data_IF_862312236658
#
_entry.id   IF_862312236658
#
_cell.length_a   1.000
_cell.length_b   1.000
_cell.length_c   1.000
_cell.angle_alpha   90.00
_cell.angle_beta   90.00
_cell.angle_gamma   90.00
#
_symmetry.space_group_name_H-M   'P 1'
#
loop_
_entity.id
_entity.type
_entity.pdbx_description
1 polymer ?
#
# COMPACT_ATOMS: atom_id res chain seq x y z
N UNK A 1 32.74 3.70 11.67
CA UNK A 1 32.02 3.56 13.16
C UNK A 1 30.35 3.50 12.53
N UNK A 2 30.20 2.67 12.68
CA UNK A 2 28.84 2.16 12.32
C UNK A 2 27.70 2.64 13.25
N UNK A 3 27.17 3.56 13.28
CA UNK A 3 25.79 4.07 13.52
C UNK A 3 24.74 3.03 14.02
N UNK A 4 24.52 1.77 15.29
CA UNK A 4 23.72 1.03 14.48
C UNK A 4 22.36 1.66 15.00
N UNK A 5 21.32 1.55 14.16
CA UNK A 5 19.98 2.03 14.75
C UNK A 5 19.70 1.29 16.44
N UNK A 6 18.86 1.38 17.19
CA UNK A 6 18.62 0.62 18.67
C UNK A 6 17.52 -0.13 18.01
N UNK A 7 17.66 -1.25 18.77
CA UNK A 7 17.02 -2.32 18.83
C UNK A 7 15.28 -1.58 18.54
N UNK A 8 14.13 -2.25 17.74
CA UNK A 8 12.99 -1.49 18.04
C UNK A 8 12.92 0.00 17.07
N UNK A 9 13.78 0.38 17.04
CA UNK A 9 13.61 1.48 16.21
C UNK A 9 12.82 1.42 14.55
N UNK A 10 12.14 2.20 14.32
CA UNK A 10 11.35 2.25 12.89
C UNK A 10 11.46 3.85 12.13
N UNK A 11 12.09 3.38 10.86
CA UNK A 11 12.06 4.60 9.90
C UNK A 11 11.41 4.31 8.65
N UNK A 12 10.52 5.06 8.69
CA UNK A 12 9.61 6.05 7.86
C UNK A 12 9.84 6.26 6.63
N UNK A 13 9.78 6.28 5.40
CA UNK A 13 9.92 7.02 4.41
C UNK A 13 8.86 6.98 3.10
N UNK A 14 8.54 8.17 2.72
CA UNK A 14 7.46 8.91 2.36
C UNK A 14 8.33 9.24 0.78
N UNK A 15 7.83 8.83 -0.33
CA UNK A 15 8.33 9.67 -1.65
C UNK A 15 7.00 10.17 -2.58
N UNK A 16 6.67 11.01 -2.92
CA UNK A 16 5.74 11.84 -3.62
C UNK A 16 5.99 11.18 -5.28
N UNK A 17 4.80 10.27 -5.59
CA UNK A 17 4.93 10.11 -6.88
C UNK A 17 5.03 11.07 -7.90
N UNK A 18 5.47 10.68 -8.97
CA UNK A 18 5.96 11.33 -10.41
C UNK A 18 3.67 12.43 -10.58
N UNK A 19 4.48 13.79 -10.75
CA UNK A 19 2.58 14.26 -11.42
C UNK A 19 1.78 13.24 -12.05
N UNK A 20 2.69 12.97 -13.06
CA UNK A 20 1.88 11.61 -13.86
C UNK A 20 0.87 10.54 -12.97
N UNK A 21 1.46 10.39 -11.80
CA UNK A 21 0.93 8.84 -11.63
C UNK A 21 -0.14 9.45 -9.74
N UNK A 22 0.39 11.24 -9.85
CA UNK A 22 -0.69 11.36 -8.54
C UNK A 22 -2.04 11.36 -8.83
N UNK A 23 -2.71 11.33 -9.74
CA UNK A 23 -4.25 10.96 -9.99
C UNK A 23 -4.51 9.21 -9.65
N UNK A 24 -3.47 9.04 -9.30
CA UNK A 24 -3.99 7.19 -9.35
C UNK A 24 -3.20 6.66 -8.14
N UNK A 25 -2.28 7.10 -7.71
CA UNK A 25 -1.33 6.98 -6.21
C UNK A 25 -1.22 8.43 -5.31
N UNK A 26 -0.96 8.30 -3.93
CA UNK A 26 -1.24 9.37 -2.81
C UNK A 26 0.14 9.60 -2.39
N UNK A 27 0.76 8.39 -2.43
CA UNK A 27 2.18 8.06 -2.62
C UNK A 27 2.77 6.44 -1.99
N UNK A 28 4.04 6.82 -2.32
CA UNK A 28 4.71 5.67 -1.84
C UNK A 28 5.75 6.12 -0.23
N UNK A 29 5.96 4.33 0.42
CA UNK A 29 6.11 4.77 1.71
C UNK A 29 7.16 3.11 1.83
N UNK A 30 8.37 3.69 2.00
CA UNK A 30 9.06 2.57 2.68
C UNK A 30 9.27 2.70 3.97
N UNK A 31 8.89 1.20 4.63
CA UNK A 31 9.38 0.61 6.24
C UNK A 31 10.62 0.34 6.46
N UNK A 32 10.91 0.33 7.17
CA UNK A 32 12.05 -0.76 7.80
C UNK A 32 12.32 -0.68 9.27
N UNK A 33 11.92 -1.58 9.97
CA UNK A 33 11.58 -2.21 10.91
C UNK A 33 13.53 -2.77 12.00
N UNK A 34 13.97 -1.96 12.45
CA UNK A 34 15.46 -2.38 12.95
C UNK A 34 15.29 -3.32 14.18
N UNK A 35 16.14 -4.88 14.25
CA UNK A 35 16.14 -5.12 15.35
C UNK A 35 16.71 -6.73 14.88
N UNK A 36 16.72 -7.54 16.19
CA UNK A 36 17.51 -8.71 15.96
C UNK A 36 16.29 -9.72 16.48
N UNK A 37 16.31 -10.73 16.25
CA UNK A 37 15.30 -11.99 16.49
C UNK A 37 13.66 -11.85 16.39
N UNK A 38 13.07 -12.04 17.67
CA UNK A 38 11.57 -12.18 17.81
C UNK A 38 11.46 -10.11 18.30
N UNK A 39 11.87 -9.48 18.30
CA UNK A 39 11.63 -8.43 18.82
C UNK A 39 10.59 -7.82 17.75
N UNK A 40 9.30 -7.60 18.67
CA UNK A 40 8.12 -6.40 18.09
C UNK A 40 7.95 -5.70 18.48
N UNK A 41 7.57 -4.79 16.93
CA UNK A 41 6.91 -3.26 17.01
C UNK A 41 5.15 -3.59 16.77
N UNK A 42 4.78 -3.39 17.75
CA UNK A 42 3.19 -3.34 17.74
C UNK A 42 2.55 -1.84 17.86
N UNK A 43 1.55 -1.48 17.02
CA UNK A 43 1.37 -0.30 16.67
C UNK A 43 -0.30 -0.35 16.00
N UNK A 44 -1.20 0.73 16.35
CA UNK A 44 -2.91 0.90 15.47
C UNK A 44 -2.29 2.12 13.76
N UNK A 45 -2.89 1.20 13.30
CA UNK A 45 -2.85 2.15 11.87
C UNK A 45 -4.10 2.73 11.63
N UNK A 46 -4.53 4.05 11.47
CA UNK A 46 -5.92 4.75 11.57
C UNK A 46 -6.56 3.97 10.26
N UNK A 47 -7.61 4.39 9.59
CA UNK A 47 -8.78 4.38 8.80
C UNK A 47 -7.56 5.30 7.63
N UNK A 48 -7.58 4.74 6.76
CA UNK A 48 -7.22 5.01 5.60
C UNK A 48 -7.44 4.43 4.00
N UNK A 49 -6.85 5.23 3.14
CA UNK A 49 -7.09 5.16 1.60
C UNK A 49 -6.60 3.84 1.27
N UNK A 50 -7.13 2.94 0.53
CA UNK A 50 -7.10 1.75 -0.26
C UNK A 50 -4.74 1.48 -0.21
N UNK A 51 -4.55 1.03 -0.34
CA UNK A 51 -2.83 0.15 -0.94
C UNK A 51 -2.86 -0.69 -0.84
N UNK A 52 -1.54 -1.12 -1.39
CA UNK A 52 -0.97 -2.31 -1.93
C UNK A 52 0.01 -2.16 -1.29
N UNK A 53 0.31 -3.46 -0.46
CA UNK A 53 1.69 -3.61 0.76
C UNK A 53 2.75 -4.25 0.32
N UNK A 54 4.00 -4.60 0.01
CA UNK A 54 4.87 -5.72 -0.53
C UNK A 54 5.75 -5.89 0.90
N UNK A 55 5.43 -7.00 1.21
CA UNK A 55 6.18 -7.31 2.95
C UNK A 55 7.02 -8.82 1.95
N UNK A 56 8.59 -8.30 1.66
CA UNK A 56 8.52 -9.44 1.55
C UNK A 56 9.12 -10.59 2.05
N UNK A 57 9.86 -10.46 3.25
CA UNK A 57 10.05 -11.58 3.98
C UNK A 57 8.90 -12.11 5.04
N UNK A 58 7.23 -11.44 4.66
CA UNK A 58 5.83 -11.67 5.75
C UNK A 58 6.10 -11.52 7.60
N UNK A 59 7.08 -10.26 7.70
CA UNK A 59 7.27 -9.91 9.23
C UNK A 59 6.19 -9.71 9.85
N UNK A 60 4.74 -9.35 9.00
CA UNK A 60 3.69 -8.17 9.59
C UNK A 60 2.47 -9.10 9.74
N UNK A 61 2.06 -9.33 10.96
CA UNK A 61 1.18 -9.92 11.48
C UNK A 61 -0.16 -8.55 12.13
N UNK A 62 -1.31 -8.67 11.28
CA UNK A 62 -2.09 -7.43 11.19
C UNK A 62 -3.73 -8.32 11.23
N UNK A 63 -4.55 -7.21 12.19
CA UNK A 63 -5.88 -7.68 12.53
C UNK A 63 -7.22 -6.60 12.26
N UNK A 64 -8.20 -6.62 11.55
CA UNK A 64 -8.73 -4.97 11.34
C UNK A 64 -10.20 -5.30 12.63
N UNK A 65 -10.39 -4.04 13.14
CA UNK A 65 -11.25 -3.54 14.05
C UNK A 65 -11.42 -4.50 15.48
N UNK A 66 -10.24 -4.84 15.58
CA UNK A 66 -9.99 -5.61 16.98
C UNK A 66 -9.88 -7.53 16.80
N UNK A 67 -10.23 -8.07 15.77
CA UNK A 67 -9.95 -9.38 15.15
C UNK A 67 -8.85 -9.54 15.51
N UNK A 68 -8.62 -11.44 15.39
CA UNK A 68 -7.19 -11.85 15.41
C UNK A 68 -6.19 -11.22 14.51
N UNK A 69 -4.97 -11.30 14.97
CA UNK A 69 -4.07 -11.32 14.00
C UNK A 69 -3.80 -12.22 13.37
N UNK A 70 -3.43 -12.20 11.72
CA UNK A 70 -2.96 -12.96 10.87
C UNK A 70 -1.72 -12.48 10.04
N UNK A 71 -0.95 -13.35 10.13
CA UNK A 71 0.32 -13.00 9.20
C UNK A 71 0.07 -12.98 8.22
N UNK A 72 0.21 -11.44 7.35
CA UNK A 72 0.14 -10.88 6.47
C UNK A 72 1.23 -11.85 4.90
N UNK A 73 0.43 -11.68 3.39
CA UNK A 73 0.96 -12.05 2.78
C UNK A 73 2.04 -11.21 2.22
N UNK A 74 2.53 -12.00 1.40
CA UNK A 74 4.12 -10.74 0.74
C UNK A 74 3.65 -9.72 -0.56
N UNK A 75 2.69 -9.91 -0.66
CA UNK A 75 1.80 -9.21 -1.49
C UNK A 75 0.28 -8.50 -0.70
N UNK A 76 -0.01 -7.49 -0.47
CA UNK A 76 -1.21 -7.27 0.06
C UNK A 76 -1.77 -5.83 -0.49
N UNK A 77 -3.31 -6.40 -0.96
CA UNK A 77 -4.07 -4.90 -1.14
C UNK A 77 -4.98 -4.98 0.19
N UNK A 78 -5.40 -4.14 0.21
CA UNK A 78 -6.00 -3.43 1.47
C UNK A 78 -7.16 -2.64 0.91
N UNK A 79 -7.96 -2.40 0.80
CA UNK A 79 -9.03 -1.90 0.55
C UNK A 79 -9.43 -0.62 1.71
N UNK A 80 -10.33 0.55 1.11
CA UNK A 80 -10.65 1.50 2.27
C UNK A 80 -11.19 1.00 3.28
N UNK A 81 -10.25 1.54 4.41
CA UNK A 81 -10.73 1.40 5.61
C UNK A 81 -11.54 2.17 6.72
N UNK A 82 -12.57 1.96 7.20
CA UNK A 82 -13.23 2.75 8.49
C UNK A 82 -13.00 2.71 9.38
N UNK A 83 -12.35 1.47 9.87
CA UNK A 83 -11.65 1.11 11.24
C UNK A 83 -10.34 0.97 11.65
N UNK A 84 -9.72 0.87 12.36
CA UNK A 84 -8.43 1.05 12.86
C UNK A 84 -7.65 -0.66 12.57
N UNK A 85 -6.84 -0.59 12.19
CA UNK A 85 -5.73 -2.31 11.92
C UNK A 85 -4.69 -2.31 12.57
N UNK A 86 -4.99 -3.26 14.04
CA UNK A 86 -4.00 -3.30 15.12
C UNK A 86 -2.91 -4.77 14.23
N UNK A 87 -1.49 -3.83 14.27
CA UNK A 87 -0.19 -4.98 13.87
C UNK A 87 0.66 -5.24 15.17
N UNK A 88 1.73 -5.98 14.61
CA UNK A 88 3.04 -6.56 14.77
C UNK A 88 3.57 -6.97 13.84
N UNK A 89 4.74 -6.22 13.88
CA UNK A 89 5.71 -6.51 13.40
C UNK A 89 6.77 -7.04 13.66
N UNK A 90 7.66 -7.34 12.92
CA UNK A 90 9.28 -8.27 13.26
C UNK A 90 10.11 -7.14 12.45
N UNK A 91 11.11 -7.26 12.67
CA UNK A 91 12.58 -6.58 11.75
C UNK A 91 12.62 -7.05 10.64
N UNK A 92 12.51 -5.92 9.55
CA UNK A 92 12.36 -5.91 7.83
C UNK A 92 11.88 -5.08 7.33
N UNK A 93 11.80 -5.16 6.31
CA UNK A 93 11.45 -3.77 5.39
C UNK A 93 10.31 -3.96 4.54
N UNK A 94 9.46 -3.07 4.30
CA UNK A 94 8.15 -3.40 3.12
C UNK A 94 7.99 -2.30 2.79
N UNK A 95 7.19 -1.94 1.54
CA UNK A 95 7.05 -0.92 0.66
C UNK A 95 5.08 -0.98 0.71
N UNK A 96 4.66 0.18 0.58
CA UNK A 96 3.11 0.41 0.76
C UNK A 96 3.31 1.89 -0.97
N UNK A 97 2.08 1.57 -0.67
CA UNK A 97 1.16 2.56 -2.09
C UNK A 97 0.28 2.45 -1.90
N UNK A 98 0.10 3.72 -1.35
CA UNK A 98 -1.46 4.37 -1.37
C UNK A 98 -1.65 4.60 -2.76
N UNK A 99 -3.42 4.12 -3.07
CA UNK A 99 -4.10 4.39 -4.03
C UNK A 99 -5.12 5.25 -3.75
N UNK A 100 -5.16 6.28 -5.37
CA UNK A 100 -6.54 6.88 -5.42
C UNK A 100 -7.67 5.63 -5.22
N UNK A 101 -9.15 6.36 -5.63
CA UNK A 101 -10.16 5.96 -5.98
C UNK A 101 -9.87 5.22 -8.04
N UNK A 102 -9.55 6.71 -8.70
CA UNK A 102 -8.78 6.01 -9.87
C UNK A 102 -7.67 5.07 -10.17
N UNK A 103 -6.82 5.12 -9.31
CA UNK A 103 -6.04 4.10 -9.06
C UNK A 103 -6.11 2.68 -8.77
N UNK A 104 -7.19 2.55 -8.02
CA UNK A 104 -7.52 1.28 -7.50
C UNK A 104 -8.63 0.86 -8.59
N UNK A 105 -9.47 1.56 -9.68
CA UNK A 105 -10.25 1.40 -10.76
C UNK A 105 -9.30 1.23 -12.00
N UNK A 106 -7.86 1.33 -11.77
CA UNK A 106 -7.02 0.90 -13.13
C UNK A 106 -6.35 -0.53 -12.27
N UNK A 107 -6.38 -0.29 -11.44
CA UNK A 107 -5.15 -2.09 -11.07
C UNK A 107 -6.53 -2.78 -10.17
N UNK A 108 -7.09 -2.68 -10.30
CA UNK A 108 -8.61 -3.37 -9.99
C UNK A 108 -9.53 -4.08 -10.70
N UNK A 109 -10.31 -5.29 -10.98
CA UNK A 109 -11.02 -5.05 -11.97
C UNK A 109 -12.70 -5.66 -10.41
N UNK A 110 -12.36 -6.01 -9.00
CA UNK A 110 -13.73 -5.33 -8.02
C UNK A 110 -13.84 -4.54 -8.12
N UNK A 111 -14.85 -4.18 -7.13
CA UNK A 111 -15.55 -2.84 -6.66
C UNK A 111 -14.88 -2.82 -5.52
N UNK A 112 -15.07 -1.51 -5.05
CA UNK A 112 -13.85 -1.16 -3.65
C UNK A 112 -14.66 -1.19 -2.42
N UNK A 113 -15.87 -1.47 -2.42
CA UNK A 113 -17.16 -2.29 -1.54
C UNK A 113 -16.56 -3.70 -1.27
N UNK A 114 -16.47 -4.46 -2.34
CA UNK A 114 -16.06 -5.13 -1.80
C UNK A 114 -15.13 -5.96 -0.67
N UNK A 115 -14.08 -4.52 -0.90
CA UNK A 115 -12.80 -4.76 0.02
C UNK A 115 -12.56 -3.76 0.64
N UNK A 116 -13.50 -2.95 0.80
CA UNK A 116 -13.91 -2.49 2.36
C UNK A 116 -13.69 -2.96 3.88
N UNK A 117 -12.71 -2.82 4.64
CA UNK A 117 -12.55 -3.03 5.58
C UNK A 117 -12.06 -4.45 6.07
N UNK A 118 -10.86 -4.31 4.92
CA UNK A 118 -10.25 -5.72 4.74
C UNK A 118 -9.27 -5.80 3.66
N UNK A 119 -8.42 -6.85 3.91
CA UNK A 119 -7.19 -7.00 3.27
C UNK A 119 -7.08 -8.46 1.89
N UNK A 120 -6.29 -8.82 0.81
CA UNK A 120 -6.20 -10.03 0.19
C UNK A 120 -4.67 -9.81 -0.20
N UNK A 121 -4.40 -11.06 -0.62
CA UNK A 121 -3.56 -11.74 -1.13
C UNK A 121 -3.80 -11.13 -2.65
N UNK A 122 -2.84 -10.14 -2.93
CA UNK A 122 -2.59 -9.98 -4.07
C UNK A 122 -2.13 -10.50 -5.22
N UNK A 123 -1.58 -11.90 -5.00
CA UNK A 123 -0.89 -12.86 -5.86
C UNK A 123 -2.02 -13.66 -5.94
N UNK A 124 -2.84 -13.96 -4.83
CA UNK A 124 -3.69 -15.41 -5.28
C UNK A 124 -5.15 -14.52 -5.35
N UNK A 125 -5.54 -13.23 -5.45
CA UNK A 125 -6.98 -13.10 -5.28
C UNK A 125 -6.59 -12.57 -7.06
N UNK A 126 -7.78 -13.54 -7.72
CA UNK A 126 -7.81 -12.99 -9.33
C UNK A 126 -8.21 -11.95 -10.07
N UNK A 127 -8.68 -10.74 -9.23
CA UNK A 127 -9.06 -9.18 -8.81
C UNK A 127 -7.35 -8.59 -9.15
N UNK A 128 -6.49 -8.99 -8.69
CA UNK A 128 -5.38 -8.13 -8.42
C UNK A 128 -4.27 -8.91 -8.63
N UNK A 129 -4.33 -10.61 -9.83
CA UNK A 129 -3.03 -11.41 -10.21
C UNK A 129 -1.79 -10.74 -10.85
N UNK A 130 -2.43 -8.99 -11.74
CA UNK A 130 -1.49 -8.25 -12.23
C UNK A 130 -0.32 -7.67 -11.44
N UNK A 131 -0.83 -7.30 -10.47
CA UNK A 131 0.19 -6.68 -9.21
C UNK A 131 0.99 -7.75 -8.83
N UNK A 132 0.61 -8.62 -8.83
CA UNK A 132 1.89 -9.83 -8.77
C UNK A 132 3.15 -9.60 -9.57
N UNK A 133 2.59 -9.30 -10.66
CA UNK A 133 3.82 -8.54 -11.50
C UNK A 133 4.99 -7.58 -10.99
N UNK A 134 4.00 -6.70 -10.58
CA UNK A 134 4.70 -5.47 -10.01
C UNK A 134 5.74 -6.41 -8.32
N UNK A 135 4.91 -6.74 -8.09
CA UNK A 135 5.43 -7.58 -6.32
C UNK A 135 6.95 -8.21 -7.07
N UNK A 136 6.58 -8.74 -8.06
CA UNK A 136 7.63 -9.60 -8.47
C UNK A 136 8.93 -9.36 -9.50
N UNK A 137 8.65 -7.51 -10.14
CA UNK A 137 9.67 -7.21 -10.56
C UNK A 137 10.42 -5.98 -10.05
N UNK A 138 10.16 -6.29 -8.20
CA UNK A 138 11.20 -4.93 -7.83
C UNK A 138 12.52 -6.14 -7.14
N UNK A 139 13.40 -5.72 -7.32
CA UNK A 139 14.77 -6.24 -6.60
C UNK A 139 14.87 -5.94 -4.78
N UNK A 140 13.79 -6.25 -4.02
CA UNK A 140 13.52 -6.13 -3.22
C UNK A 140 14.91 -6.05 -2.18
N UNK A 141 15.52 -7.19 -2.48
CA UNK A 141 16.52 -8.17 -1.94
C UNK A 141 18.27 -7.00 -2.14
N UNK A 142 19.08 -6.92 -3.43
CA UNK A 142 19.14 -6.66 -3.61
C UNK A 142 20.29 -4.80 -4.52
N UNK A 143 18.97 -4.13 -4.73
CA UNK A 143 18.93 -2.68 -5.14
C UNK A 143 19.45 -1.72 -4.61
N UNK A 144 18.85 -1.82 -3.20
CA UNK A 144 18.56 -0.52 -2.34
C UNK A 144 17.34 0.23 -2.57
N UNK A 145 17.59 1.16 -1.98
CA UNK A 145 15.95 2.03 -1.88
C UNK A 145 15.73 2.73 -2.92
N UNK A 146 16.87 3.46 -3.66
CA UNK A 146 16.25 3.99 -4.60
C UNK A 146 16.19 3.48 -5.70
N UNK A 147 16.56 2.31 -5.73
CA UNK A 147 16.66 1.23 -7.27
C UNK A 147 15.08 0.97 -6.93
N UNK A 148 14.70 0.14 -5.65
CA UNK A 148 13.38 -0.21 -5.48
C UNK A 148 12.47 0.49 -5.80
N UNK A 149 12.56 1.79 -5.18
CA UNK A 149 11.29 2.76 -5.49
C UNK A 149 11.19 3.00 -6.91
N UNK A 150 12.44 3.39 -7.73
CA UNK A 150 12.57 3.18 -8.93
C UNK A 150 11.84 2.39 -9.78
N UNK A 151 11.95 0.77 -9.65
CA UNK A 151 11.52 -0.23 -9.96
C UNK A 151 9.85 -0.06 -10.19
N UNK A 152 9.49 0.38 -8.50
CA UNK A 152 8.45 0.88 -8.70
C UNK A 152 7.32 1.60 -9.23
N UNK A 153 8.01 2.75 -9.49
CA UNK A 153 7.23 3.65 -10.32
C UNK A 153 7.01 3.55 -11.60
N UNK A 154 8.45 2.44 -12.09
CA UNK A 154 8.49 2.08 -13.64
C UNK A 154 6.72 0.99 -13.70
N UNK A 155 6.92 0.31 -12.97
CA UNK A 155 5.91 -0.63 -13.07
C UNK A 155 4.67 -0.07 -12.68
N UNK A 156 4.24 1.15 -11.79
CA UNK A 156 3.06 1.35 -11.62
C UNK A 156 2.52 2.22 -13.47
N UNK A 157 3.90 2.74 -13.78
CA UNK A 157 3.31 3.72 -14.40
C UNK A 157 2.93 2.81 -15.62
N UNK A 158 3.28 1.37 -16.03
CA UNK A 158 2.84 0.72 -17.39
C UNK A 158 1.67 -0.16 -16.99
N UNK A 159 1.33 -0.21 -15.39
CA UNK A 159 0.20 -0.60 -15.30
C UNK A 159 -0.93 0.21 -14.76
N UNK A 160 -0.73 1.45 -14.95
CA UNK A 160 -1.92 2.60 -14.95
C UNK A 160 -2.22 3.67 -16.00
N UNK A 161 -1.14 2.71 -17.22
CA UNK A 161 -1.29 3.34 -18.45
C UNK A 161 -2.99 3.32 -19.12
N UNK A 162 -3.27 2.32 -19.08
CA UNK A 162 -4.79 1.93 -19.49
C UNK A 162 -6.19 2.20 -18.87
N UNK A 163 -6.57 3.50 -19.39
CA UNK A 163 -8.01 3.54 -18.27
C UNK A 163 -8.71 2.59 -18.58
N UNK A 164 -9.47 2.71 -17.18
CA UNK A 164 -10.53 1.94 -16.04
C UNK A 164 -11.70 2.65 -17.49
N UNK A 165 -12.71 1.32 -16.82
CA UNK A 165 -14.25 1.64 -17.99
C UNK A 165 -15.33 3.08 -17.33
N UNK A 166 -14.72 3.08 -15.81
CA UNK A 166 -15.51 3.81 -15.32
C UNK A 166 -15.16 5.23 -14.52
N UNK A 167 -13.55 5.29 -15.31
CA UNK A 167 -12.89 6.18 -15.01
C UNK A 167 -13.18 7.90 -14.96
N UNK A 168 -14.09 7.89 -15.81
CA UNK A 168 -14.67 9.49 -15.94
C UNK A 168 -15.74 9.87 -15.11
N UNK A 169 -16.73 8.97 -14.27
CA UNK A 169 -17.41 8.49 -13.88
C UNK A 169 -17.03 9.10 -11.96
N UNK A 170 -16.10 7.98 -12.04
CA UNK A 170 -14.57 8.37 -10.78
C UNK A 170 -14.77 10.00 -10.68
N UNK A 171 -13.84 10.76 -12.16
CA UNK A 171 -13.45 11.97 -11.89
C UNK A 171 -14.67 12.70 -11.66
N UNK A 172 -15.16 12.71 -12.39
CA UNK A 172 -16.70 13.29 -11.91
C UNK A 172 -17.12 13.56 -10.51
N UNK A 173 -16.89 12.18 -9.80
CA UNK A 173 -17.39 12.45 -8.29
C UNK A 173 -16.42 13.06 -7.37
N UNK A 174 -14.97 12.72 -7.89
CA UNK A 174 -13.60 13.65 -7.29
C UNK A 174 -13.87 15.16 -7.46
N UNK A 175 -14.18 15.51 -8.80
CA UNK A 175 -14.47 16.66 -8.62
C UNK A 175 -15.22 17.96 -7.73
N UNK A 176 -16.61 17.16 -7.85
CA UNK A 176 -17.75 17.15 -6.97
C UNK A 176 -17.64 17.15 -5.65
N UNK A 177 -16.68 16.71 -4.97
CA UNK A 177 -16.31 16.16 -3.73
C UNK A 177 -15.10 17.62 -3.20
N UNK A 178 -14.31 18.03 -4.29
CA UNK A 178 -13.28 19.25 -3.70
C UNK A 178 -14.65 20.31 -4.27
N UNK A 179 -15.82 20.75 -4.72
CA UNK A 179 -16.39 21.58 -5.02
C UNK A 179 -16.43 22.47 -3.33
N UNK A 180 -16.41 24.11 -3.19
CA UNK A 180 -16.29 24.23 -1.59
C UNK A 180 -18.35 24.71 -1.68
N UNK A 181 -18.98 24.62 -2.82
CA UNK A 181 -20.75 23.91 -2.67
C UNK A 181 -20.97 23.00 -1.64
N UNK A 182 -20.00 22.02 -1.76
CA UNK A 182 -20.44 20.75 -1.05
C UNK A 182 -20.00 21.18 0.59
N UNK A 183 -19.20 21.72 0.69
CA UNK A 183 -18.89 22.17 2.02
C UNK A 183 -19.57 23.24 2.59
N UNK A 184 -20.99 23.62 2.10
CA UNK A 184 -21.44 24.45 2.90
C UNK A 184 -22.67 24.69 3.78
N UNK A 185 -22.72 23.12 3.98
CA UNK A 185 -24.82 22.54 4.59
C UNK A 185 -23.92 22.67 5.87
#
# INVERSE_FOLDING_TARGET
MSTGQPSGAVALRFFLPPKRLRPFVTTLYHLEIFGEGDELVEDWLHPEWANLRIIPQRTIDAGMAGGPLENLPRAVIVGPTSVTAHFRARPGRSWGIGLMPRGWARLSQAPTDEYADRWADAESDPAFTHLAALCGAVPLESGGLAAERDALLRELTLLLAEPAAREAEILRFEEALTDPRFHSV
#
